data_IF_939097228662
#
_entry.id   IF_939097228662
#
_cell.length_a   1.000
_cell.length_b   1.000
_cell.length_c   1.000
_cell.angle_alpha   90.00
_cell.angle_beta   90.00
_cell.angle_gamma   90.00
#
_symmetry.space_group_name_H-M   'P 1'
#
loop_
_entity.id
_entity.type
_entity.pdbx_description
1 polymer ?
#
# COMPACT_ATOMS: atom_id res chain seq x y z
N UNK A 1 8.85 -42.81 7.28
CA UNK A 1 9.77 -41.94 6.65
C UNK A 1 8.82 -40.12 6.13
N UNK A 2 9.71 -39.10 7.18
CA UNK A 2 9.32 -37.95 6.80
C UNK A 2 9.93 -37.42 5.66
N UNK A 3 9.22 -36.26 5.42
CA UNK A 3 9.34 -35.39 4.30
C UNK A 3 8.79 -34.09 4.20
N UNK A 4 9.32 -33.32 5.26
CA UNK A 4 8.67 -31.68 5.82
C UNK A 4 9.41 -31.00 4.65
N UNK A 5 8.23 -31.09 3.16
CA UNK A 5 9.24 -29.93 2.27
C UNK A 5 8.83 -28.34 2.98
N UNK A 6 9.74 -27.96 4.01
CA UNK A 6 9.39 -25.76 4.10
C UNK A 6 9.63 -25.93 3.09
N UNK A 7 9.23 -25.57 1.90
CA UNK A 7 9.83 -24.64 0.70
C UNK A 7 9.66 -23.47 1.34
N UNK A 8 10.89 -22.87 1.74
CA UNK A 8 11.46 -21.64 2.03
C UNK A 8 11.34 -20.50 0.55
N UNK A 9 9.90 -20.24 0.65
CA UNK A 9 9.36 -19.30 -0.28
C UNK A 9 9.94 -18.28 -0.28
N UNK A 10 11.01 -17.82 -1.47
CA UNK A 10 11.43 -16.55 -1.65
C UNK A 10 10.72 -14.97 -1.12
N UNK A 11 11.16 -14.27 -0.69
CA UNK A 11 10.73 -12.92 -0.70
C UNK A 11 9.30 -12.33 -1.75
N UNK A 12 10.11 -12.71 -2.68
CA UNK A 12 10.08 -12.26 -3.60
C UNK A 12 8.55 -12.75 -4.83
N UNK A 13 9.03 -14.04 -4.05
CA UNK A 13 7.94 -14.91 -5.18
C UNK A 13 6.48 -14.48 -3.68
N UNK A 14 6.51 -14.56 -2.53
CA UNK A 14 5.49 -14.19 -2.04
C UNK A 14 4.87 -12.98 -1.98
N UNK A 15 5.82 -11.56 -1.88
CA UNK A 15 5.21 -10.63 -2.37
C UNK A 15 4.68 -10.32 -3.61
N UNK A 16 5.42 -11.21 -4.68
CA UNK A 16 4.64 -11.20 -5.82
C UNK A 16 3.39 -11.88 -6.29
N UNK A 17 2.65 -12.74 -5.50
CA UNK A 17 1.99 -13.79 -5.44
C UNK A 17 0.89 -12.76 -4.42
N UNK A 18 0.99 -12.35 -3.08
CA UNK A 18 0.10 -11.43 -2.74
C UNK A 18 -0.34 -9.72 -3.58
N UNK A 19 0.69 -9.76 -3.79
CA UNK A 19 0.65 -8.74 -5.13
C UNK A 19 -0.69 -8.62 -6.27
N UNK A 20 -0.83 -10.01 -6.62
CA UNK A 20 -1.34 -10.62 -7.49
C UNK A 20 -3.01 -10.67 -7.15
N UNK A 21 -2.73 -11.67 -6.26
CA UNK A 21 -3.79 -11.43 -5.28
C UNK A 21 -4.69 -9.96 -4.76
N UNK A 22 -3.86 -9.15 -4.89
CA UNK A 22 -4.54 -7.95 -4.14
C UNK A 22 -4.40 -7.12 -5.94
N UNK A 23 -4.36 -7.19 -6.37
CA UNK A 23 -4.67 -6.40 -7.97
C UNK A 23 -5.89 -7.38 -8.18
N UNK A 24 -5.99 -8.26 -8.33
CA UNK A 24 -7.16 -9.18 -8.93
C UNK A 24 -8.65 -8.83 -7.79
N UNK A 25 -8.22 -8.85 -6.23
CA UNK A 25 -9.14 -7.80 -5.63
C UNK A 25 -10.06 -6.76 -5.85
N UNK A 26 -8.96 -5.67 -6.16
CA UNK A 26 -9.33 -4.55 -6.54
C UNK A 26 -9.68 -3.98 -7.73
N UNK A 27 -9.13 -5.02 -8.88
CA UNK A 27 -9.73 -4.70 -10.22
C UNK A 27 -11.32 -5.42 -10.65
N UNK A 28 -11.32 -6.32 -9.66
CA UNK A 28 -12.92 -7.08 -9.56
C UNK A 28 -13.96 -5.23 -8.75
N UNK A 29 -13.18 -5.56 -7.85
CA UNK A 29 -14.27 -4.13 -7.18
C UNK A 29 -14.39 -2.61 -8.15
N UNK A 30 -13.15 -2.55 -8.82
CA UNK A 30 -13.16 -1.53 -9.94
C UNK A 30 -13.32 -1.67 -11.36
N UNK A 31 -14.02 -2.76 -11.65
CA UNK A 31 -14.11 -3.36 -13.11
C UNK A 31 -15.17 -2.03 -13.71
N UNK A 32 -15.98 -1.06 -12.88
CA UNK A 32 -16.61 -0.22 -13.63
C UNK A 32 -16.06 1.19 -14.31
N UNK A 33 -14.09 1.33 -13.33
CA UNK A 33 -13.85 1.89 -13.89
C UNK A 33 -13.23 1.78 -15.47
N UNK A 34 -13.38 0.14 -16.38
CA UNK A 34 -12.84 0.06 -17.63
C UNK A 34 -14.08 0.68 -18.73
N UNK A 35 -15.37 0.95 -17.58
CA UNK A 35 -16.48 1.55 -18.73
C UNK A 35 -16.11 2.85 -19.27
N UNK A 36 -15.51 3.80 -18.38
CA UNK A 36 -15.12 4.78 -18.29
C UNK A 36 -13.75 5.41 -19.27
N UNK A 37 -13.39 4.18 -19.86
CA UNK A 37 -12.15 4.58 -20.91
C UNK A 37 -12.48 5.45 -22.01
N UNK A 38 -13.95 5.46 -22.34
CA UNK A 38 -14.22 6.07 -23.40
C UNK A 38 -13.94 7.33 -22.85
N UNK A 39 -14.50 7.89 -21.74
CA UNK A 39 -14.63 9.36 -20.98
C UNK A 39 -13.14 10.15 -20.93
N UNK A 40 -12.15 8.41 -20.93
CA UNK A 40 -10.40 9.01 -20.82
C UNK A 40 -9.90 9.29 -22.18
N UNK A 41 -10.41 8.65 -23.08
CA UNK A 41 -9.76 8.70 -24.51
C UNK A 41 -10.08 10.00 -25.30
N UNK A 42 -11.41 10.62 -24.80
CA UNK A 42 -12.34 11.53 -25.21
C UNK A 42 -11.11 12.81 -24.24
N UNK A 43 -10.90 13.05 -23.08
CA UNK A 43 -10.52 14.07 -22.49
C UNK A 43 -8.74 13.96 -23.17
N UNK A 44 -8.41 13.00 -23.21
CA UNK A 44 -7.18 13.01 -24.64
C UNK A 44 -6.89 13.59 -25.64
N UNK A 45 -8.32 13.57 -26.25
CA UNK A 45 -8.36 14.56 -27.08
C UNK A 45 -8.86 15.94 -27.50
N UNK A 46 -9.43 16.32 -26.14
CA UNK A 46 -9.46 17.65 -25.84
C UNK A 46 -8.34 18.52 -25.65
N UNK A 47 -7.93 19.59 -25.78
CA UNK A 47 -7.45 20.85 -25.18
C UNK A 47 -7.53 20.46 -23.82
N UNK A 48 -6.13 20.18 -23.24
CA UNK A 48 -5.23 20.31 -21.57
C UNK A 48 -6.06 21.69 -21.37
N UNK A 49 -7.17 21.69 -20.19
CA UNK A 49 -7.27 22.82 -19.75
C UNK A 49 -6.29 23.33 -18.53
N UNK A 50 -5.91 24.36 -18.79
CA UNK A 50 -5.19 25.21 -17.75
C UNK A 50 -5.87 25.43 -16.58
N UNK A 51 -5.36 26.46 -15.38
CA UNK A 51 -6.12 26.53 -14.33
C UNK A 51 -6.71 27.91 -14.82
N UNK A 52 -6.17 28.82 -15.44
CA UNK A 52 -6.29 29.87 -15.87
C UNK A 52 -7.80 29.91 -16.93
N UNK A 53 -7.70 28.80 -17.40
CA UNK A 53 -8.82 28.55 -18.61
C UNK A 53 -10.18 28.06 -17.65
N UNK A 54 -9.85 27.23 -16.34
CA UNK A 54 -10.58 27.16 -15.18
C UNK A 54 -11.17 27.54 -14.38
N UNK A 55 -10.69 28.91 -13.90
CA UNK A 55 -10.76 29.90 -13.59
C UNK A 55 -12.04 31.06 -14.18
N UNK A 56 -11.31 30.99 -15.60
CA UNK A 56 -12.38 32.00 -16.48
C UNK A 56 -13.67 31.52 -16.30
N UNK A 57 -13.65 29.93 -16.83
CA UNK A 57 -14.90 29.24 -16.98
C UNK A 57 -15.74 29.21 -15.48
N UNK A 58 -15.02 28.97 -14.43
CA UNK A 58 -15.67 29.62 -13.03
C UNK A 58 -16.50 31.34 -12.94
N UNK A 59 -15.40 31.72 -13.45
CA UNK A 59 -16.12 33.54 -13.21
C UNK A 59 -17.59 33.81 -14.65
N UNK A 60 -17.48 32.66 -15.59
CA UNK A 60 -18.57 32.66 -16.79
C UNK A 60 -19.58 32.14 -16.19
N UNK A 61 -19.26 30.95 -16.03
CA UNK A 61 -20.59 30.26 -15.39
C UNK A 61 -21.04 29.96 -13.97
N UNK A 62 -22.27 30.66 -13.81
CA UNK A 62 -22.96 30.83 -12.08
C UNK A 62 -23.50 29.50 -12.05
N UNK A 63 -24.05 29.23 -12.64
CA UNK A 63 -24.73 27.09 -12.31
C UNK A 63 -23.78 25.86 -12.19
N UNK A 64 -22.14 26.22 -13.16
CA UNK A 64 -21.24 24.85 -12.94
C UNK A 64 -20.23 25.43 -12.38
N UNK A 65 -19.95 26.55 -12.37
CA UNK A 65 -18.76 26.95 -12.00
C UNK A 65 -18.67 26.90 -10.16
N UNK A 66 -19.87 26.93 -9.48
CA UNK A 66 -19.24 26.14 -7.67
C UNK A 66 -18.67 24.81 -8.02
N UNK A 67 -19.83 24.12 -8.68
CA UNK A 67 -19.08 22.86 -8.33
C UNK A 67 -17.92 22.61 -8.82
N UNK A 68 -17.14 22.93 -9.87
CA UNK A 68 -16.07 22.67 -10.00
C UNK A 68 -15.06 23.13 -9.06
N UNK A 69 -15.11 24.36 -8.72
CA UNK A 69 -14.51 25.03 -7.64
C UNK A 69 -14.57 24.44 -6.48
N UNK A 70 -15.90 23.68 -5.67
CA UNK A 70 -16.01 22.75 -5.28
C UNK A 70 -14.70 21.59 -5.01
N UNK A 71 -15.56 21.42 -5.88
CA UNK A 71 -14.30 19.99 -6.61
C UNK A 71 -12.26 20.11 -6.32
N UNK A 72 -12.47 20.90 -6.77
CA UNK A 72 -10.95 21.67 -6.80
C UNK A 72 -10.20 21.77 -4.83
N UNK A 73 -11.38 22.63 -4.27
CA UNK A 73 -10.86 22.57 -3.00
C UNK A 73 -11.02 21.26 -2.21
N UNK A 74 -11.86 20.16 -2.61
CA UNK A 74 -11.92 18.96 -2.02
C UNK A 74 -10.87 18.48 -2.62
N UNK A 75 -10.17 18.17 -4.11
CA UNK A 75 -8.88 17.84 -4.25
C UNK A 75 -7.31 18.56 -3.43
N UNK A 76 -7.72 19.16 -3.15
CA UNK A 76 -6.36 20.02 -2.47
C UNK A 76 -6.32 19.61 -0.81
N UNK A 77 -8.07 19.43 -0.18
CA UNK A 77 -7.82 18.88 1.27
C UNK A 77 -7.73 17.24 1.31
N UNK A 78 -7.74 16.56 -0.11
CA UNK A 78 -7.79 15.05 -0.10
C UNK A 78 -6.60 14.64 -0.13
N UNK A 79 -5.92 15.14 -1.00
CA UNK A 79 -4.20 14.98 -1.03
C UNK A 79 -3.18 15.62 0.28
N UNK A 80 -3.86 16.96 1.08
CA UNK A 80 -3.52 17.04 2.03
C UNK A 80 -3.45 15.70 3.27
N UNK A 81 -4.98 15.38 3.61
CA UNK A 81 -5.42 14.46 4.02
C UNK A 81 -4.61 13.10 4.10
N UNK A 82 -4.51 12.65 2.87
CA UNK A 82 -4.00 11.68 1.91
C UNK A 82 -2.07 11.33 2.52
N UNK A 83 -2.10 12.71 2.53
CA UNK A 83 -0.33 12.31 3.46
C UNK A 83 -0.38 12.53 4.41
N UNK A 84 -0.92 13.43 4.88
CA UNK A 84 -0.96 12.79 6.25
C UNK A 84 -1.49 11.55 6.91
N UNK A 85 -2.48 10.97 6.26
CA UNK A 85 -2.48 9.04 6.78
C UNK A 85 -1.57 8.36 6.13
N UNK A 86 -1.20 8.83 5.10
CA UNK A 86 0.19 7.63 4.66
C UNK A 86 1.26 7.94 5.79
N UNK A 87 1.25 8.92 6.28
CA UNK A 87 2.83 9.22 7.13
C UNK A 87 2.48 8.79 8.38
N UNK A 88 1.19 8.90 8.54
CA UNK A 88 0.79 8.36 10.26
C UNK A 88 0.57 6.67 9.64
N UNK A 89 -0.04 6.02 8.76
CA UNK A 89 0.12 4.67 8.94
C UNK A 89 1.31 4.04 9.28
N UNK A 90 2.38 4.80 8.42
CA UNK A 90 3.67 4.20 8.11
C UNK A 90 4.32 4.45 9.42
N UNK A 91 4.14 5.55 10.20
CA UNK A 91 4.84 5.51 11.58
C UNK A 91 4.38 4.26 12.54
N UNK A 92 2.81 3.95 12.88
CA UNK A 92 2.43 3.18 13.18
C UNK A 92 3.07 1.70 12.76
N UNK A 93 2.62 1.56 11.21
CA UNK A 93 3.27 -0.09 11.14
C UNK A 93 5.14 -0.21 11.65
N UNK A 94 5.93 0.97 11.56
CA UNK A 94 7.54 1.10 11.80
C UNK A 94 7.64 0.31 13.23
N UNK A 95 6.27 1.05 14.53
CA UNK A 95 6.71 1.11 15.53
C UNK A 95 6.17 -0.07 16.18
N UNK A 96 5.18 -0.83 15.48
CA UNK A 96 4.53 -2.02 15.50
C UNK A 96 5.62 -3.78 14.90
N UNK A 97 6.51 -2.93 13.73
CA UNK A 97 7.17 -3.98 13.52
C UNK A 97 8.70 -4.06 14.48
N UNK A 98 8.82 -3.10 15.73
CA UNK A 98 9.99 -3.39 16.54
C UNK A 98 9.60 -3.87 17.40
N UNK A 99 8.41 -4.72 17.24
CA UNK A 99 7.56 -5.40 18.53
C UNK A 99 8.97 -6.69 19.21
N UNK A 100 9.14 -6.69 19.98
CA UNK A 100 10.08 -7.73 20.86
C UNK A 100 9.63 -9.10 20.73
N UNK A 101 7.97 -9.58 19.94
CA UNK A 101 7.74 -10.46 20.07
C UNK A 101 8.60 -11.81 19.62
N UNK A 102 9.62 -11.05 18.42
CA UNK A 102 10.52 -11.98 17.45
C UNK A 102 12.12 -12.10 18.74
N UNK A 103 12.14 -10.73 19.28
CA UNK A 103 13.59 -10.73 19.70
C UNK A 103 13.93 -11.53 21.12
N UNK A 104 12.70 -12.28 21.76
CA UNK A 104 13.27 -13.48 22.62
C UNK A 104 13.89 -14.90 22.55
N UNK A 105 13.50 -14.79 21.10
CA UNK A 105 13.70 -16.35 20.64
C UNK A 105 15.59 -16.04 20.16
N UNK A 106 16.15 -14.65 19.93
CA UNK A 106 17.07 -14.78 19.69
C UNK A 106 18.77 -14.32 20.40
N UNK A 107 18.12 -14.60 21.45
CA UNK A 107 18.89 -14.70 22.99
C UNK A 107 19.12 -16.20 23.72
N UNK A 108 17.83 -16.83 23.59
CA UNK A 108 18.25 -18.30 23.99
C UNK A 108 18.74 -19.18 22.96
N UNK A 109 18.78 -18.70 21.89
CA UNK A 109 19.97 -19.51 20.91
C UNK A 109 21.36 -19.41 20.77
N UNK A 110 21.73 -18.58 21.50
CA UNK A 110 22.82 -18.16 21.75
C UNK A 110 23.40 -18.51 23.22
N UNK A 111 23.05 -19.75 23.96
CA UNK A 111 23.71 -20.03 25.02
C UNK A 111 24.79 -21.37 24.40
N UNK A 112 25.91 -21.47 24.89
CA UNK A 112 26.79 -22.43 24.28
C UNK A 112 26.20 -23.68 25.21
N UNK A 113 25.71 -25.01 24.64
CA UNK A 113 25.58 -25.98 24.90
C UNK A 113 26.74 -26.56 25.38
N UNK A 114 27.12 -26.52 26.85
CA UNK A 114 28.06 -27.22 27.58
C UNK A 114 27.69 -28.75 27.54
N UNK A 115 28.52 -29.54 26.86
CA UNK A 115 28.65 -30.82 26.69
C UNK A 115 29.40 -31.44 28.19
N UNK A 116 27.97 -32.01 28.96
CA UNK A 116 28.51 -32.80 30.20
C UNK A 116 29.14 -34.51 29.62
N UNK A 117 30.13 -34.28 29.57
CA UNK A 117 30.86 -36.07 29.34
C UNK A 117 30.15 -36.32 31.21
N UNK A 118 29.67 -37.65 30.93
CA UNK A 118 29.34 -38.84 31.55
C UNK A 118 30.62 -39.50 31.61
N UNK A 119 31.67 -39.44 32.88
CA UNK A 119 32.30 -40.53 32.97
C UNK A 119 31.91 -41.73 33.66
N UNK A 120 31.99 -43.18 33.07
CA UNK A 120 31.49 -43.85 33.42
C UNK A 120 32.93 -44.85 33.84
N UNK A 121 33.30 -44.93 35.33
CA UNK A 121 34.03 -46.09 35.36
C UNK A 121 33.37 -46.50 37.09
N UNK A 122 33.50 -48.03 38.10
CA UNK A 122 35.34 -48.33 37.20
C UNK A 122 34.46 -49.85 36.44
#
# INVERSE_FOLDING_TARGET
MAGEDSSSLSPISFIKKHYQGWKEFWCERFSFRDDNKRLIEVGAKYPFWSDSNIEAFIAIDPVHGPAIKAAREAVKMATMGSVIGAVSTAGMAWKYSKSPHDSQFGYLAKLPMKHKKVAILP
#
